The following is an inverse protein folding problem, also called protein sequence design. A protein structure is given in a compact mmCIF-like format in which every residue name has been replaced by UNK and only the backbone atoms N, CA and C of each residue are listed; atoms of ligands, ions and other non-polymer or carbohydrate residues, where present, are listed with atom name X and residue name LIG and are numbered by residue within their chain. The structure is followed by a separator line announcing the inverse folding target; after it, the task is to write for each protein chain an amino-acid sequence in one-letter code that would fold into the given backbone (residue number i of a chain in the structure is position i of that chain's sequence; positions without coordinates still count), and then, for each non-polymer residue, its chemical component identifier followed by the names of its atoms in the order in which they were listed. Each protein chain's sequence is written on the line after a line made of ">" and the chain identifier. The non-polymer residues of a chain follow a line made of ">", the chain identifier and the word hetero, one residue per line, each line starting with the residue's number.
data_IF_548146644096
#
_entry.id   IF_548146644096
#
_cell.length_a   1.000
_cell.length_b   1.000
_cell.length_c   1.000
_cell.angle_alpha   90.00
_cell.angle_beta   90.00
_cell.angle_gamma   90.00
#
_symmetry.space_group_name_H-M   'P 1'
#
loop_
_entity.id
_entity.type
_entity.pdbx_description
1 polymer ?
#
# COMPACT_ATOMS: atom_id res chain seq x y z
N UNK A 1 0.58 14.35 18.07
CA UNK A 1 0.11 14.10 16.71
C UNK A 1 -0.35 12.51 16.39
N UNK A 2 -1.59 12.05 15.84
CA UNK A 2 -1.60 11.30 15.00
C UNK A 2 -1.07 10.85 13.98
N UNK A 3 -0.23 9.55 14.01
CA UNK A 3 0.18 9.36 12.95
C UNK A 3 0.22 8.08 12.09
N UNK A 4 -0.57 8.31 11.02
CA UNK A 4 -0.89 7.36 9.67
C UNK A 4 0.13 6.91 8.91
N UNK A 5 0.39 5.78 9.22
CA UNK A 5 1.73 5.37 7.92
C UNK A 5 0.61 3.93 7.63
N UNK A 6 0.83 4.23 5.96
CA UNK A 6 0.37 3.45 5.19
C UNK A 6 0.44 2.01 4.58
N UNK A 7 -0.03 1.02 4.92
CA UNK A 7 0.53 -0.29 4.61
C UNK A 7 1.15 -0.60 2.97
N UNK A 8 -0.02 -0.52 2.04
CA UNK A 8 0.05 -0.25 1.01
C UNK A 8 1.19 0.41 0.26
N UNK A 9 1.86 0.33 -0.77
CA UNK A 9 3.15 1.08 -1.51
C UNK A 9 4.16 1.81 -0.56
N UNK A 10 3.68 1.91 0.80
CA UNK A 10 4.51 2.56 1.84
C UNK A 10 5.72 1.63 2.66
N UNK A 11 5.05 0.33 3.15
CA UNK A 11 5.54 -0.57 3.62
C UNK A 11 5.69 -2.08 2.83
N UNK A 12 4.49 -2.43 2.20
CA UNK A 12 4.29 -2.89 1.77
C UNK A 12 4.36 -2.91 -0.11
N UNK A 13 5.22 -3.69 -0.88
CA UNK A 13 5.45 -3.66 -2.12
C UNK A 13 3.98 -4.04 -2.77
N UNK A 14 3.21 -3.86 -2.85
CA UNK A 14 1.81 -4.56 -3.11
C UNK A 14 1.56 -4.92 -4.68
N UNK A 15 2.04 -3.65 -5.60
CA UNK A 15 1.86 -3.82 -6.72
C UNK A 15 2.66 -4.92 -7.22
N UNK A 16 3.79 -5.01 -6.97
CA UNK A 16 5.28 -5.61 -7.18
C UNK A 16 4.72 -7.81 -7.29
N UNK A 17 3.83 -7.44 -6.14
CA UNK A 17 3.08 -8.82 -5.91
C UNK A 17 1.90 -8.99 -6.81
N UNK A 18 1.26 -8.17 -6.87
CA UNK A 18 -0.15 -8.51 -7.67
C UNK A 18 0.42 -8.84 -9.06
N UNK A 19 1.60 -8.10 -9.61
CA UNK A 19 2.26 -8.12 -11.16
C UNK A 19 2.67 -9.86 -10.83
N UNK A 20 3.34 -10.00 -9.97
CA UNK A 20 4.00 -11.59 -9.82
C UNK A 20 2.75 -13.00 -9.63
N UNK A 21 1.64 -12.55 -9.12
CA UNK A 21 0.42 -13.19 -8.68
C UNK A 21 -0.25 -13.00 -10.13
N UNK A 22 -0.40 -12.53 -10.60
CA UNK A 22 -0.96 -12.16 -12.05
C UNK A 22 -0.03 -13.05 -13.41
N UNK A 23 0.85 -13.05 -13.34
CA UNK A 23 1.65 -13.82 -14.44
C UNK A 23 1.57 -14.95 -14.03
N UNK A 24 1.61 -15.69 -13.05
CA UNK A 24 1.15 -16.89 -12.73
C UNK A 24 0.13 -17.21 -12.80
N UNK A 25 -1.02 -16.26 -12.38
CA UNK A 25 -2.49 -16.85 -12.88
C UNK A 25 -2.73 -16.61 -14.28
N UNK A 26 -2.00 -16.07 -15.42
CA UNK A 26 -2.35 -15.57 -16.40
C UNK A 26 -1.56 -17.30 -17.42
N UNK A 27 -0.31 -17.61 -16.61
CA UNK A 27 0.49 -18.95 -17.25
C UNK A 27 -0.52 -20.28 -16.72
N UNK A 28 -0.75 -19.97 -15.62
CA UNK A 28 -1.83 -21.37 -15.60
C UNK A 28 -3.08 -21.56 -16.51
N UNK A 29 -3.90 -20.22 -16.45
CA UNK A 29 -4.48 -20.34 -17.42
C UNK A 29 -4.14 -20.68 -19.01
N UNK A 30 -3.12 -20.38 -19.42
CA UNK A 30 -2.87 -20.74 -21.06
C UNK A 30 -2.37 -22.47 -20.91
N UNK A 31 -1.88 -22.59 -20.19
CA UNK A 31 -1.72 -24.38 -19.91
C UNK A 31 -2.81 -25.27 -20.44
N UNK A 32 -4.09 -24.60 -20.33
CA UNK A 32 -5.29 -25.37 -20.91
C UNK A 32 -5.95 -25.06 -22.24
N UNK A 33 -5.01 -24.37 -22.81
CA UNK A 33 -5.51 -23.68 -24.32
C UNK A 33 -4.67 -24.42 -25.32
N UNK A 34 -5.20 -25.32 -26.39
CA UNK A 34 -4.42 -25.80 -27.38
C UNK A 34 -3.79 -24.49 -28.41
N UNK A 35 -4.37 -23.16 -28.32
CA UNK A 35 -4.50 -22.67 -29.09
C UNK A 35 -3.14 -21.23 -28.80
N UNK A 36 -2.07 -21.66 -28.46
CA UNK A 36 -0.78 -20.95 -27.94
C UNK A 36 -0.50 -19.26 -28.92
N UNK A 37 -1.15 -19.39 -30.27
CA UNK A 37 -1.26 -18.20 -31.21
C UNK A 37 -2.59 -17.30 -30.68
N UNK A 38 -3.42 -17.49 -30.09
CA UNK A 38 -4.40 -17.13 -29.98
C UNK A 38 -4.56 -15.68 -28.76
N UNK A 39 -3.56 -16.17 -28.03
CA UNK A 39 -3.25 -15.05 -26.73
C UNK A 39 -1.73 -14.53 -26.88
N UNK A 40 -1.60 -13.10 -27.47
CA UNK A 40 -1.11 -12.31 -27.32
C UNK A 40 -1.34 -11.03 -26.28
N UNK A 41 -1.69 -11.83 -25.14
CA UNK A 41 -1.68 -10.94 -24.15
C UNK A 41 -0.45 -10.20 -24.01
N UNK A 42 -0.62 -9.25 -24.21
CA UNK A 42 0.69 -7.82 -24.28
C UNK A 42 0.49 -7.44 -22.76
N UNK A 43 0.73 -7.87 -21.66
CA UNK A 43 0.40 -7.38 -20.27
C UNK A 43 1.49 -6.27 -20.21
N UNK A 44 1.23 -5.33 -19.70
CA UNK A 44 1.36 -4.00 -19.45
C UNK A 44 2.14 -3.58 -18.18
N UNK A 45 3.19 -4.53 -18.15
CA UNK A 45 3.86 -4.58 -17.41
C UNK A 45 5.47 -3.81 -17.48
N UNK A 46 6.02 -3.10 -16.14
CA UNK A 46 5.68 -3.29 -14.42
C UNK A 46 4.78 -2.54 -15.05
N UNK A 47 3.66 -2.72 -13.65
CA UNK A 47 2.32 -2.02 -13.24
C UNK A 47 3.14 -0.40 -12.40
N UNK A 48 2.31 0.34 -13.00
CA UNK A 48 3.44 1.95 -12.71
C UNK A 48 1.67 3.02 -12.58
N UNK A 49 0.50 2.22 -12.44
CA UNK A 49 -0.76 3.07 -11.39
C UNK A 49 -1.42 2.18 -11.06
N UNK A 50 -2.22 2.92 -9.77
CA UNK A 50 -3.05 2.28 -9.00
C UNK A 50 -4.30 1.83 -9.95
N UNK A 51 -4.23 2.12 -11.23
CA UNK A 51 -5.61 1.93 -11.86
C UNK A 51 -5.31 0.64 -12.37
N UNK A 52 -5.84 -0.61 -11.67
CA UNK A 52 -5.08 -1.64 -12.05
C UNK A 52 -5.90 -3.00 -13.65
N UNK A 53 -6.88 -1.69 -13.50
CA UNK A 53 -7.63 -2.34 -15.25
C UNK A 53 -7.08 -1.92 -16.31
N UNK A 54 -6.06 -1.22 -15.96
CA UNK A 54 -4.92 -0.37 -17.40
C UNK A 54 -4.20 -1.24 -17.48
N UNK A 55 -3.92 -2.01 -16.67
CA UNK A 55 -2.50 -2.94 -16.28
C UNK A 55 -2.67 -4.35 -16.40
N UNK A 56 -4.16 -4.86 -15.95
CA UNK A 56 -4.18 -6.39 -15.29
C UNK A 56 -5.86 -6.45 -16.74
N UNK A 57 -5.75 -7.46 -17.41
CA UNK A 57 -6.69 -7.73 -18.52
C UNK A 57 -7.73 -8.98 -17.85
N UNK A 58 -8.81 -8.41 -17.06
CA UNK A 58 -9.68 -9.10 -16.61
C UNK A 58 -11.12 -8.35 -17.56
N UNK A 59 -12.22 -9.56 -17.47
CA UNK A 59 -13.60 -9.18 -18.29
C UNK A 59 -14.41 -8.20 -17.81
N UNK A 60 -14.22 -7.38 -16.60
CA UNK A 60 -15.13 -6.93 -15.89
C UNK A 60 -13.87 -6.67 -14.76
N UNK A 61 -14.56 -5.68 -13.89
CA UNK A 61 -14.00 -5.18 -12.29
C UNK A 61 -14.43 -6.29 -11.29
N UNK A 62 -15.73 -7.03 -11.35
CA UNK A 62 -16.18 -8.20 -9.90
C UNK A 62 -14.82 -9.13 -10.47
N UNK A 63 -14.26 -9.62 -12.03
CA UNK A 63 -13.03 -10.94 -11.85
C UNK A 63 -12.11 -10.04 -11.41
N UNK A 64 -11.61 -8.79 -11.26
CA UNK A 64 -10.45 -8.40 -10.76
C UNK A 64 -10.70 -8.18 -9.19
N UNK A 65 -11.64 -7.68 -8.71
CA UNK A 65 -12.22 -7.72 -7.26
C UNK A 65 -11.66 -9.27 -6.84
N UNK A 66 -12.67 -10.70 -7.23
CA UNK A 66 -12.50 -11.86 -7.18
C UNK A 66 -11.20 -12.55 -7.25
N UNK A 67 -9.93 -12.22 -7.88
CA UNK A 67 -8.77 -12.13 -8.14
C UNK A 67 -8.26 -11.64 -6.47
N UNK A 68 -8.23 -10.43 -6.42
CA UNK A 68 -7.35 -9.51 -5.42
C UNK A 68 -8.08 -10.26 -3.68
N UNK A 69 -9.30 -10.17 -3.81
CA UNK A 69 -9.99 -10.28 -2.47
C UNK A 69 -10.59 -12.16 -2.10
N UNK A 70 -11.08 -12.47 -3.12
CA UNK A 70 -11.09 -14.05 -2.93
C UNK A 70 -10.48 -14.81 -3.34
N UNK A 71 -9.22 -15.12 -4.24
CA UNK A 71 -9.21 -16.18 -5.19
C UNK A 71 -7.23 -15.95 -4.33
N UNK A 72 -7.00 -14.67 -4.63
CA UNK A 72 -5.40 -14.79 -3.90
C UNK A 72 -5.11 -13.63 -2.90
N UNK A 73 -6.29 -13.65 -1.89
CA UNK A 73 -5.84 -12.45 -1.01
C UNK A 73 -4.63 -12.80 0.07
N UNK A 74 -4.33 -14.11 0.11
CA UNK A 74 -2.81 -14.25 0.85
C UNK A 74 -1.96 -13.98 0.18
N UNK A 75 -1.87 -14.59 -0.89
CA UNK A 75 -0.72 -14.45 -1.35
C UNK A 75 -0.35 -13.30 -2.11
N UNK A 76 -1.38 -12.43 -2.43
CA UNK A 76 -0.98 -10.98 -2.68
C UNK A 76 -0.66 -10.16 -1.08
N UNK A 77 -1.24 -10.45 -0.34
CA UNK A 77 -1.25 -9.28 0.68
C UNK A 77 -0.81 -9.79 2.05
N UNK A 78 -0.65 -10.94 2.17
CA UNK A 78 0.26 -12.04 2.78
C UNK A 78 1.43 -12.37 2.78
N UNK A 79 1.67 -12.32 1.29
CA UNK A 79 3.15 -12.76 0.77
C UNK A 79 4.02 -12.21 0.15
N UNK A 80 3.53 -11.01 0.13
CA UNK A 80 4.45 -9.90 -0.59
C UNK A 80 5.78 -9.54 0.35
N UNK A 81 6.28 -8.83 -0.35
CA UNK A 81 7.42 -8.39 0.06
C UNK A 81 7.37 -7.07 1.09
N UNK A 82 8.45 -6.52 1.77
CA UNK A 82 8.47 -5.15 2.03
C UNK A 82 9.12 -4.09 0.66
N UNK A 83 8.90 -2.82 0.88
CA UNK A 83 9.27 -2.08 0.07
C UNK A 83 10.19 -2.12 -0.43
N UNK A 84 11.53 -1.83 0.93
CA UNK A 84 13.01 -2.46 1.19
C UNK A 84 12.88 -3.14 2.21
N UNK A 85 14.55 -3.29 1.94
CA UNK A 85 14.85 -4.50 2.96
C UNK A 85 14.96 -4.11 4.48
N UNK A 86 15.13 -2.84 4.58
CA UNK A 86 15.10 -2.31 6.15
C UNK A 86 13.66 -1.68 6.42
N UNK A 87 12.80 -1.53 6.07
CA UNK A 87 11.63 -0.96 5.92
C UNK A 87 10.88 -1.15 7.22
N UNK A 88 10.96 -2.39 8.19
CA UNK A 88 10.58 -2.76 9.28
C UNK A 88 11.09 -2.81 10.47
N UNK A 89 12.51 -2.99 10.37
CA UNK A 89 13.68 -2.03 11.17
C UNK A 89 13.63 -0.78 11.70
N UNK A 90 13.61 0.02 10.08
CA UNK A 90 13.28 1.71 10.34
C UNK A 90 12.01 2.22 10.45
N UNK A 91 10.76 1.56 10.32
CA UNK A 91 9.92 1.48 10.92
C UNK A 91 9.60 1.34 12.30
N UNK A 92 9.90 0.15 13.05
CA UNK A 92 10.35 -0.45 14.53
C UNK A 92 10.89 1.06 15.09
N UNK A 93 12.48 1.41 14.53
CA UNK A 93 13.09 2.38 15.29
C UNK A 93 12.51 3.78 15.35
N UNK A 94 11.75 4.42 14.02
CA UNK A 94 10.96 5.77 14.18
C UNK A 94 9.77 5.03 15.24
N UNK A 95 8.93 3.77 15.45
CA UNK A 95 7.90 4.05 16.19
C UNK A 95 8.64 4.42 18.08
N UNK A 96 9.97 3.65 17.94
CA UNK A 96 10.13 3.84 19.67
C UNK A 96 11.32 5.23 19.82
N UNK A 97 11.54 6.32 18.70
CA UNK A 97 11.59 7.54 18.64
C UNK A 97 10.62 8.05 19.18
N UNK A 98 9.10 7.91 18.12
CA UNK A 98 8.53 8.78 18.24
C UNK A 98 6.83 8.70 18.67
N UNK A 99 7.09 7.43 19.65
CA UNK A 99 6.05 6.86 20.49
C UNK A 99 5.69 7.87 21.88
N UNK A 100 6.64 8.30 22.64
CA UNK A 100 6.79 9.05 23.67
C UNK A 100 5.57 10.60 23.60
N UNK A 101 5.96 11.06 22.15
CA UNK A 101 5.48 12.53 21.92
C UNK A 101 4.35 12.18 20.97
N UNK A 102 4.03 10.96 19.95
CA UNK A 102 3.34 10.70 18.79
C UNK A 102 2.88 9.96 19.48
N UNK A 103 1.01 9.46 18.58
CA UNK A 103 0.60 8.27 18.81
C UNK A 103 0.98 7.70 16.77
N UNK A 104 1.34 6.51 17.06
CA UNK A 104 1.68 6.01 15.54
C UNK A 104 0.38 4.99 15.28
N UNK A 105 0.07 4.92 13.87
CA UNK A 105 -0.88 3.57 13.46
C UNK A 105 -0.39 3.37 12.02
N UNK A 106 -0.79 1.88 11.90
CA UNK A 106 -0.92 1.35 10.15
C UNK A 106 -2.34 1.27 9.89
N UNK A 107 -2.07 2.19 9.01
CA UNK A 107 -3.64 2.55 8.06
C UNK A 107 -3.64 1.40 6.57
N UNK A 108 -4.56 1.23 5.89
CA UNK A 108 -4.62 0.33 5.30
C UNK A 108 -6.28 0.25 4.24
N UNK A 109 -5.81 0.32 3.05
CA UNK A 109 -7.17 -0.26 2.57
C UNK A 109 -6.81 -1.24 2.16
N UNK A 110 -8.23 -2.07 3.10
CA UNK A 110 -8.57 -3.66 3.00
C UNK A 110 -9.80 -3.73 3.48
N UNK A 111 -10.36 -4.90 2.67
CA UNK A 111 -11.55 -5.41 2.49
C UNK A 111 -11.21 -6.88 2.74
N UNK A 112 -12.65 -7.65 3.52
CA UNK A 112 -12.94 -8.88 3.57
C UNK A 112 -11.70 -9.74 3.98
N UNK A 113 -10.88 -10.89 2.89
CA UNK A 113 -9.53 -11.83 3.24
C UNK A 113 -8.62 -11.21 3.43
N UNK A 114 -8.76 -10.20 2.52
CA UNK A 114 -7.25 -9.16 2.61
C UNK A 114 -6.81 -8.62 4.20
N UNK A 115 -7.74 -8.21 4.91
CA UNK A 115 -7.54 -8.04 6.20
C UNK A 115 -7.00 -8.75 7.14
N UNK A 116 -7.37 -10.39 7.49
CA UNK A 116 -6.07 -11.29 8.18
C UNK A 116 -4.54 -11.56 6.98
N UNK A 117 -4.79 -11.70 5.81
CA UNK A 117 -3.62 -11.55 5.24
C UNK A 117 -2.30 -10.37 5.56
N UNK A 118 -3.15 -9.44 5.70
CA UNK A 118 -2.36 -7.65 6.19
C UNK A 118 -1.79 -8.04 7.41
N UNK A 119 -2.68 -9.40 8.11
CA UNK A 119 -2.54 -8.82 9.67
C UNK A 119 -1.16 -10.09 10.02
N UNK A 120 -1.15 -11.10 8.80
CA UNK A 120 -0.09 -12.05 8.96
C UNK A 120 0.84 -11.26 8.57
N UNK A 121 0.92 -10.49 7.11
CA UNK A 121 2.05 -9.88 6.99
C UNK A 121 2.97 -8.78 7.80
N UNK A 122 2.09 -8.00 8.74
CA UNK A 122 2.81 -7.24 9.30
C UNK A 122 3.39 -8.25 10.09
N UNK A 123 2.52 -9.19 11.24
CA UNK A 123 3.20 -10.58 11.89
C UNK A 123 4.90 -11.04 11.31
N UNK A 124 4.82 -11.44 10.21
CA UNK A 124 5.80 -11.67 9.27
C UNK A 124 6.88 -11.05 9.78
N UNK A 125 6.53 -9.67 9.45
CA UNK A 125 8.01 -8.93 9.33
C UNK A 125 8.33 -8.48 10.94
N UNK A 126 7.16 -8.62 11.73
CA UNK A 126 7.71 -8.13 13.03
C UNK A 126 7.74 -6.71 12.94
N UNK A 127 6.60 -6.20 12.86
CA UNK A 127 5.87 -4.55 13.13
C UNK A 127 5.80 -4.89 14.42
N UNK A 128 6.19 -3.83 15.33
CA UNK A 128 5.49 -3.33 16.56
C UNK A 128 4.85 -2.40 17.01
N UNK A 129 4.21 -1.67 15.85
CA UNK A 129 2.43 -0.96 16.07
C UNK A 129 1.54 -1.54 16.49
N UNK A 130 0.93 -1.17 17.79
CA UNK A 130 0.31 -1.57 17.74
C UNK A 130 -1.19 -1.50 17.49
N UNK A 131 -1.25 -0.25 16.73
CA UNK A 131 -3.10 -0.05 16.38
C UNK A 131 -2.70 -0.32 14.54
N UNK A 132 -3.78 -0.94 14.34
CA UNK A 132 -4.02 -0.70 12.92
C UNK A 132 -5.33 -0.36 12.30
N UNK A 133 -5.54 0.37 10.90
CA UNK A 133 -7.03 1.07 11.23
C UNK A 133 -7.25 0.58 9.42
N UNK A 134 -8.22 -0.30 9.58
CA UNK A 134 -8.41 -0.81 8.08
C UNK A 134 -9.47 0.12 7.70
N UNK A 135 -9.77 0.47 6.43
CA UNK A 135 -10.92 1.55 5.54
C UNK A 135 -11.03 1.02 4.42
N UNK A 136 -11.96 1.73 3.67
CA UNK A 136 -12.42 1.80 2.50
C UNK A 136 -12.70 3.01 2.16
N UNK A 137 -13.13 2.89 0.64
CA UNK A 137 -13.93 3.88 -0.06
C UNK A 137 -15.14 5.23 0.91
N UNK A 138 -15.91 4.10 1.74
CA UNK A 138 -17.15 4.20 2.18
C UNK A 138 -16.66 4.30 3.36
N UNK A 139 -15.23 4.67 4.49
CA UNK A 139 -15.04 4.40 5.96
C UNK A 139 -13.53 5.40 5.71
N UNK A 140 -13.39 5.95 4.72
CA UNK A 140 -12.07 6.69 4.49
C UNK A 140 -12.38 8.31 5.28
N UNK A 141 -13.71 8.59 5.80
CA UNK A 141 -13.53 9.89 6.64
C UNK A 141 -13.12 9.28 8.37
N UNK A 142 -13.61 7.97 8.80
CA UNK A 142 -13.14 7.49 10.06
C UNK A 142 -12.22 7.65 9.51
N UNK A 143 -10.81 6.81 8.46
CA UNK A 143 -9.90 7.38 8.94
C UNK A 143 -8.84 8.36 9.53
N UNK A 144 -9.66 9.19 8.64
CA UNK A 144 -9.10 10.94 8.52
C UNK A 144 -9.06 11.55 10.05
N UNK A 145 -10.32 10.81 10.86
CA UNK A 145 -10.79 11.55 12.13
C UNK A 145 -9.32 10.48 13.09
N UNK A 146 -9.40 9.95 12.43
CA UNK A 146 -7.62 9.26 13.87
C UNK A 146 -6.83 9.67 13.36
N UNK A 147 -6.32 10.24 12.62
CA UNK A 147 -5.19 11.08 11.93
C UNK A 147 -4.99 12.53 12.19
N UNK A 148 -3.88 12.68 12.13
CA UNK A 148 -3.24 14.64 11.71
C UNK A 148 -2.57 14.37 10.87
N UNK A 149 -1.49 13.92 10.62
CA UNK A 149 -0.69 13.22 9.37
C UNK A 149 -0.66 11.85 8.82
N UNK A 150 -0.49 11.97 7.66
CA UNK A 150 -0.55 10.88 6.79
C UNK A 150 0.76 10.37 6.05
N UNK A 151 1.55 9.70 5.98
CA UNK A 151 2.37 8.91 5.06
C UNK A 151 1.88 8.15 4.05
N UNK A 152 2.13 8.50 2.97
CA UNK A 152 1.32 7.48 1.96
C UNK A 152 1.98 7.57 0.78
N UNK A 153 2.10 6.58 -0.18
CA UNK A 153 1.93 6.45 -1.56
C UNK A 153 1.21 6.78 -2.57
N UNK A 154 0.23 6.91 -1.84
CA UNK A 154 -1.20 6.71 -2.81
C UNK A 154 -1.87 7.82 -3.70
N UNK A 155 -1.88 7.83 -5.18
CA UNK A 155 -2.01 9.24 -5.38
C UNK A 155 -3.48 10.10 -4.87
N UNK A 156 -4.64 9.29 -4.75
CA UNK A 156 -5.50 9.92 -4.63
C UNK A 156 -5.48 10.13 -3.22
N UNK A 157 -4.59 9.80 -2.12
CA UNK A 157 -4.75 10.30 -1.02
C UNK A 157 -3.92 11.38 -0.79
N UNK A 158 -2.68 11.91 -1.58
CA UNK A 158 -1.96 12.73 -1.95
C UNK A 158 -2.60 14.41 -2.20
N UNK A 159 -3.46 13.75 -3.07
CA UNK A 159 -4.12 15.19 -4.05
C UNK A 159 -6.10 15.67 -3.20
N UNK A 160 -6.24 14.43 -2.75
CA UNK A 160 -7.50 14.72 -1.99
C UNK A 160 -7.47 14.22 -0.59
N UNK A 161 -6.99 14.91 0.25
CA UNK A 161 -6.93 14.70 1.77
C UNK A 161 -7.81 16.12 2.31
N UNK A 162 -8.54 16.27 3.32
CA UNK A 162 -9.46 17.03 4.71
C UNK A 162 -7.53 18.23 4.35
N UNK A 163 -8.10 19.29 4.16
CA UNK A 163 -7.66 20.54 4.71
C UNK A 163 -6.68 20.84 6.08
N UNK A 164 -7.38 20.48 6.67
CA UNK A 164 -7.12 19.50 8.13
C UNK A 164 -6.07 19.19 8.66
N UNK A 165 -5.72 18.25 7.41
CA UNK A 165 -5.05 17.23 7.35
C UNK A 165 -3.48 17.07 6.85
N UNK A 166 -2.55 16.66 7.23
CA UNK A 166 -1.13 16.75 6.17
C UNK A 166 -0.74 15.78 5.95
N UNK A 167 0.08 15.03 4.74
CA UNK A 167 0.26 14.29 4.17
C UNK A 167 1.58 14.98 3.59
N UNK A 168 2.25 13.36 3.83
CA UNK A 168 3.90 12.98 3.73
C UNK A 168 3.69 12.13 2.32
N UNK A 169 4.65 12.77 1.63
CA UNK A 169 4.61 11.39 0.29
C UNK A 169 5.51 10.83 0.91
N UNK A 170 5.22 9.56 0.53
CA UNK A 170 6.46 8.29 0.36
C UNK A 170 6.65 7.99 -1.80
N UNK A 171 7.84 8.28 -1.99
CA UNK A 171 8.53 8.93 -3.32
C UNK A 171 8.36 6.96 -3.77
N UNK A 172 7.61 7.23 -4.73
CA UNK A 172 7.13 5.70 -5.78
C UNK A 172 7.33 6.48 -7.42
N UNK A 173 6.99 5.21 -7.88
CA UNK A 173 7.11 5.16 -9.86
C UNK A 173 5.79 5.96 -10.36
N UNK A 174 4.60 5.66 -9.04
CA UNK A 174 3.64 5.95 -9.73
C UNK A 174 2.84 6.89 -8.84
N UNK A 175 3.80 8.14 -8.05
CA UNK A 175 3.39 9.64 -7.73
C UNK A 175 4.62 10.47 -8.00
N UNK A 176 5.29 9.80 -8.97
CA UNK A 176 6.13 10.99 -9.30
C UNK A 176 6.12 12.91 -9.60
N UNK A 177 4.72 12.63 -10.19
CA UNK A 177 4.17 13.78 -11.14
C UNK A 177 4.00 14.99 -10.02
N UNK A 178 3.34 14.08 -8.68
CA UNK A 178 3.06 14.83 -7.23
C UNK A 178 3.77 15.78 -6.66
N UNK A 179 3.49 17.05 -6.78
CA UNK A 179 4.28 17.56 -5.79
C UNK A 179 3.79 18.25 -4.39
N UNK A 180 4.39 17.15 -3.43
CA UNK A 180 4.19 18.01 -2.10
C UNK A 180 4.89 18.76 -1.17
N UNK A 181 4.54 19.83 -0.08
CA UNK A 181 5.39 20.08 0.72
C UNK A 181 6.17 19.02 1.66
N UNK A 182 6.23 17.96 1.91
CA UNK A 182 6.45 16.97 2.83
C UNK A 182 6.97 15.50 1.90
N UNK A 183 8.19 15.23 1.67
CA UNK A 183 8.22 13.82 0.88
C UNK A 183 9.51 13.55 1.89
N UNK A 184 9.47 12.21 1.66
CA UNK A 184 10.16 10.98 2.04
C UNK A 184 11.00 9.75 0.89
N UNK A 185 11.56 9.23 0.91
CA UNK A 185 12.32 7.89 -0.16
C UNK A 185 12.01 6.64 1.24
N UNK A 186 12.26 7.36 2.01
CA UNK A 186 12.51 5.74 3.17
C UNK A 186 12.25 5.84 4.40
N UNK A 187 11.65 5.21 5.32
CA UNK A 187 10.90 5.33 6.41
C UNK A 187 11.87 6.01 6.99
N UNK A 188 13.17 5.49 7.55
CA UNK A 188 14.38 6.58 8.49
C UNK A 188 14.18 7.80 8.07
N UNK A 189 13.43 8.57 7.17
CA UNK A 189 13.57 10.42 6.67
C UNK A 189 12.56 10.42 8.06
N UNK A 190 11.46 9.64 8.51
CA UNK A 190 9.81 10.06 8.63
C UNK A 190 9.84 11.06 10.51
N UNK A 191 10.94 10.57 11.13
CA UNK A 191 11.28 11.76 12.39
C UNK A 191 11.53 12.78 12.00
N UNK A 192 12.59 12.88 11.45
CA UNK A 192 13.20 14.41 10.63
C UNK A 192 11.49 15.15 10.13
N UNK A 193 11.26 14.69 9.45
CA UNK A 193 9.82 15.51 8.84
C UNK A 193 8.92 15.43 10.24
N UNK A 194 8.71 14.74 10.73
CA UNK A 194 7.75 14.88 12.12
C UNK A 194 8.25 16.18 12.64
N UNK A 195 9.78 16.28 12.95
CA UNK A 195 10.36 17.83 13.78
C UNK A 195 9.78 18.90 13.24
N UNK A 196 9.90 19.00 12.09
CA UNK A 196 9.44 19.98 10.95
C UNK A 196 8.13 20.33 11.01
N UNK A 197 7.87 19.60 10.50
CA UNK A 197 6.07 19.42 11.14
C UNK A 197 5.52 20.20 12.60
N UNK A 198 6.16 19.85 13.08
CA UNK A 198 5.91 20.00 14.74
C UNK A 198 6.29 21.33 15.20
N UNK A 199 7.42 22.22 14.33
CA UNK A 199 7.56 22.90 14.45
C UNK A 199 7.28 24.46 14.09
N UNK A 200 6.32 24.24 13.18
CA UNK A 200 5.40 25.52 11.92
C UNK A 200 4.40 25.75 12.56
#
# INVERSE_FOLDING_TARGET
>A
MRIGVELNGVLRNTLGKIEQTYQKYMIEKMEGVDDKNSFKYELKLPITSLELSNHLMFENEGDLYSFLYEEFPMEIFGHSQSTEYTTFNDLNEQYVNLRDSHDLLIVSDEIGKSKPSSLFFLSKFGCQLEKIKFYSNSTINSMWNEIDVLLTANPTLLLNHPEDKLVIKYETIYNQEINTIHKIKKIKELEEIIKQIATC
#
